data_IF_450471085670
#
_entry.id   IF_450471085670
#
_cell.length_a   1.000
_cell.length_b   1.000
_cell.length_c   1.000
_cell.angle_alpha   90.00
_cell.angle_beta   90.00
_cell.angle_gamma   90.00
#
_symmetry.space_group_name_H-M   'P 1'
#
loop_
_entity.id
_entity.type
_entity.pdbx_description
1 polymer ?
#
# COMPACT_ATOMS: atom_id res chain seq x y z
N UNK A 1 5.79 12.33 40.51
CA UNK A 1 4.16 12.47 40.01
C UNK A 1 4.02 11.06 40.34
N UNK A 2 2.99 10.59 41.00
CA UNK A 2 2.31 8.97 41.53
C UNK A 2 2.65 8.22 40.52
N UNK A 3 2.67 6.90 41.04
CA UNK A 3 2.66 6.12 40.01
C UNK A 3 1.78 5.71 39.20
N UNK A 4 0.47 6.43 39.86
CA UNK A 4 -0.99 6.40 39.20
C UNK A 4 -1.10 7.22 37.93
N UNK A 5 0.11 8.15 37.24
CA UNK A 5 0.19 8.92 36.77
C UNK A 5 1.27 8.32 35.48
N UNK A 6 2.06 7.38 36.13
CA UNK A 6 3.19 6.85 35.00
C UNK A 6 2.13 5.92 34.33
N UNK A 7 1.54 5.05 35.35
CA UNK A 7 0.17 3.93 34.83
C UNK A 7 -0.33 4.30 33.51
N UNK A 8 -1.56 5.87 33.61
CA UNK A 8 -2.19 6.54 32.48
C UNK A 8 -1.09 6.78 31.53
N UNK A 9 0.07 7.89 31.34
CA UNK A 9 0.66 7.89 30.42
C UNK A 9 1.27 6.88 29.49
N UNK A 10 1.53 5.60 29.98
CA UNK A 10 1.76 4.28 29.55
C UNK A 10 0.73 3.68 28.35
N UNK A 11 -0.74 3.86 29.12
CA UNK A 11 -2.11 3.29 28.57
C UNK A 11 -1.70 3.71 27.17
N UNK A 12 -2.36 5.57 27.57
CA UNK A 12 -2.21 5.93 26.50
C UNK A 12 -1.30 6.31 25.52
N UNK A 13 -0.14 6.09 26.14
CA UNK A 13 1.44 6.19 24.90
C UNK A 13 1.63 4.69 23.89
N UNK A 14 0.88 3.82 24.76
CA UNK A 14 0.76 2.55 24.01
C UNK A 14 -0.49 2.14 22.76
N UNK A 15 -1.51 3.23 22.97
CA UNK A 15 -2.52 3.08 22.09
C UNK A 15 -2.22 4.23 21.20
N UNK A 16 -1.45 5.30 21.28
CA UNK A 16 -1.06 6.34 19.97
C UNK A 16 0.14 5.65 19.74
N UNK A 17 1.18 5.06 20.05
CA UNK A 17 1.85 3.82 19.74
C UNK A 17 1.48 3.20 18.39
N UNK A 18 0.32 2.29 18.94
CA UNK A 18 -0.36 1.63 18.12
C UNK A 18 -0.92 2.05 16.89
N UNK A 19 -1.76 2.90 17.20
CA UNK A 19 -2.35 3.42 15.81
C UNK A 19 -1.54 4.08 14.75
N UNK A 20 -0.40 4.67 15.49
CA UNK A 20 0.78 5.40 14.27
C UNK A 20 1.56 4.37 13.58
N UNK A 21 1.51 3.28 14.21
CA UNK A 21 1.92 2.23 13.74
C UNK A 21 1.82 1.44 12.43
N UNK A 22 0.45 1.39 13.18
CA UNK A 22 -1.09 1.39 11.95
C UNK A 22 -1.49 2.12 10.83
N UNK A 23 -1.67 2.65 10.98
CA UNK A 23 -1.38 3.90 9.93
C UNK A 23 -0.66 4.05 9.17
N UNK A 24 0.69 4.11 9.89
CA UNK A 24 2.00 4.43 8.46
C UNK A 24 1.94 3.26 7.71
N UNK A 25 1.86 1.86 8.66
CA UNK A 25 1.68 0.50 7.82
C UNK A 25 0.65 0.35 6.91
N UNK A 26 -0.14 1.16 6.76
CA UNK A 26 -1.56 1.25 5.99
C UNK A 26 -1.12 1.87 5.02
N UNK A 27 -0.58 3.29 5.14
CA UNK A 27 -0.04 4.32 4.61
C UNK A 27 1.09 4.31 3.60
N UNK A 28 1.93 3.60 3.45
CA UNK A 28 3.40 3.37 2.53
C UNK A 28 3.00 2.42 1.47
N UNK A 29 2.77 1.42 1.38
CA UNK A 29 3.82 0.08 0.93
C UNK A 29 2.93 -0.80 -0.35
N UNK A 30 2.03 -1.12 -0.31
CA UNK A 30 1.18 -1.99 -1.01
C UNK A 30 0.24 -1.60 -2.39
N UNK A 31 -0.34 -0.58 -2.33
CA UNK A 31 -1.25 -0.29 -3.26
C UNK A 31 -0.83 0.11 -4.52
N UNK A 32 0.44 0.84 -4.52
CA UNK A 32 1.22 0.69 -5.70
C UNK A 32 2.03 -0.18 -6.46
N UNK A 33 2.63 -1.66 -5.87
CA UNK A 33 3.59 -3.00 -6.19
C UNK A 33 1.98 -3.66 -6.81
N UNK A 34 0.53 -3.63 -5.52
CA UNK A 34 -0.51 -4.42 -6.25
C UNK A 34 -1.64 -4.05 -7.63
N UNK A 35 -1.38 -2.91 -7.66
CA UNK A 35 -1.94 -1.76 -9.15
C UNK A 35 -1.17 -2.18 -10.42
N UNK A 36 0.34 -2.40 -9.68
CA UNK A 36 1.06 -2.65 -11.03
C UNK A 36 0.88 -4.06 -11.26
N UNK A 37 1.28 -5.06 -10.24
CA UNK A 37 0.80 -6.35 -10.51
C UNK A 37 -0.57 -7.06 -11.19
N UNK A 38 -1.38 -6.27 -10.52
CA UNK A 38 -2.82 -6.45 -11.07
C UNK A 38 -2.78 -6.39 -12.41
N UNK A 39 -2.29 -5.18 -13.12
CA UNK A 39 -2.33 -4.86 -14.62
C UNK A 39 -1.59 -5.34 -15.73
N UNK A 40 -0.18 -6.05 -15.18
CA UNK A 40 0.40 -7.08 -15.42
C UNK A 40 -0.15 -8.09 -16.73
N UNK A 41 -1.45 -8.49 -15.53
CA UNK A 41 -2.16 -9.74 -16.68
C UNK A 41 -2.99 -8.95 -17.66
N UNK A 42 -3.03 -7.90 -17.92
CA UNK A 42 -3.92 -7.54 -18.78
C UNK A 42 -2.87 -6.59 -19.41
N UNK A 43 -1.60 -5.84 -19.17
CA UNK A 43 -0.53 -4.77 -19.65
C UNK A 43 0.08 -5.85 -21.06
N UNK A 44 0.62 -7.02 -21.22
CA UNK A 44 0.50 -7.70 -21.82
C UNK A 44 -0.74 -8.26 -23.11
N UNK A 45 -1.86 -8.21 -22.31
CA UNK A 45 -2.74 -8.09 -23.69
C UNK A 45 -2.83 -6.51 -24.64
N UNK A 46 -2.58 -5.52 -23.84
CA UNK A 46 -2.43 -4.46 -24.56
C UNK A 46 -1.32 -4.10 -25.08
N UNK A 47 -0.14 -5.05 -25.52
CA UNK A 47 1.02 -5.33 -26.17
C UNK A 47 0.41 -5.90 -27.31
N UNK A 48 0.00 -6.47 -27.62
CA UNK A 48 -0.28 -7.74 -28.39
C UNK A 48 -1.11 -6.95 -29.16
N UNK A 49 -2.14 -6.20 -29.01
CA UNK A 49 -3.08 -5.27 -29.79
C UNK A 49 -2.77 -4.25 -30.93
N UNK A 50 -1.46 -3.66 -29.91
CA UNK A 50 -1.06 -2.81 -30.48
C UNK A 50 -0.15 -3.59 -32.01
N UNK A 51 0.63 -4.79 -31.24
CA UNK A 51 1.35 -5.01 -31.89
C UNK A 51 0.84 -5.74 -33.44
N UNK A 52 -0.59 -6.05 -33.34
CA UNK A 52 -1.64 -6.88 -34.26
C UNK A 52 -2.08 -5.55 -35.33
N UNK A 53 -2.16 -4.73 -34.80
CA UNK A 53 -2.49 -2.84 -35.79
C UNK A 53 -1.57 -2.22 -36.08
N UNK A 54 0.05 -2.59 -36.26
CA UNK A 54 0.84 -2.21 -36.52
C UNK A 54 1.55 -2.81 -37.92
N UNK A 55 1.05 -4.50 -37.75
CA UNK A 55 1.39 -5.48 -38.33
C UNK A 55 0.26 -5.89 -39.58
N UNK A 56 -0.77 -5.23 -39.60
CA UNK A 56 -1.72 -5.19 -40.99
C UNK A 56 -1.72 -3.87 -41.36
N UNK A 57 -1.07 -3.13 -41.58
CA UNK A 57 -0.85 -2.05 -42.09
C UNK A 57 0.44 -2.08 -43.11
N UNK A 58 1.58 -3.45 -43.28
CA UNK A 58 2.81 -3.09 -43.82
C UNK A 58 2.17 -4.02 -45.36
#
# INVERSE_FOLDING_TARGET
MDYATFRGISTVGMLILFIGIYAWAYSSRRKKSFDEAANLVFADEQNHDNKIAGEESK
#
